data_IF_671773681451
#
_entry.id   IF_671773681451
#
_cell.length_a   1.000
_cell.length_b   1.000
_cell.length_c   1.000
_cell.angle_alpha   90.00
_cell.angle_beta   90.00
_cell.angle_gamma   90.00
#
_symmetry.space_group_name_H-M   'P 1'
#
loop_
_entity.id
_entity.type
_entity.pdbx_description
1 polymer ?
#
# COMPACT_ATOMS: atom_id res chain seq x y z
N UNK A 1 -9.97 -20.91 -4.74
CA UNK A 1 -11.31 -20.34 -3.86
C UNK A 1 -11.21 -18.73 -3.94
N UNK A 2 -9.93 -17.82 -3.75
CA UNK A 2 -10.27 -16.94 -3.53
C UNK A 2 -10.21 -15.97 -5.18
N UNK A 3 -9.44 -16.88 -6.40
CA UNK A 3 -9.64 -16.52 -7.31
C UNK A 3 -11.21 -16.21 -8.00
N UNK A 4 -11.88 -17.51 -7.80
CA UNK A 4 -13.33 -17.51 -8.10
C UNK A 4 -14.37 -16.63 -7.11
N UNK A 5 -14.40 -16.67 -5.98
CA UNK A 5 -15.21 -15.57 -4.88
C UNK A 5 -14.95 -14.33 -4.59
N UNK A 6 -13.52 -13.90 -5.12
CA UNK A 6 -13.05 -12.74 -4.71
C UNK A 6 -12.80 -12.46 -3.24
N UNK A 7 -13.14 -13.15 -2.20
CA UNK A 7 -12.91 -12.87 -0.88
C UNK A 7 -11.86 -14.03 -0.32
N UNK A 8 -11.61 -13.71 0.69
CA UNK A 8 -10.65 -14.46 1.68
C UNK A 8 -11.77 -15.41 2.52
N UNK A 9 -11.44 -16.55 2.61
CA UNK A 9 -12.46 -17.73 3.39
C UNK A 9 -11.88 -17.03 5.27
N UNK A 10 -13.33 -17.42 5.68
CA UNK A 10 -13.06 -16.62 7.01
C UNK A 10 -11.85 -17.21 8.36
N UNK A 11 -11.72 -18.49 8.15
CA UNK A 11 -9.88 -19.22 8.66
C UNK A 11 -8.83 -18.52 8.35
N UNK A 12 -8.90 -17.90 7.05
CA UNK A 12 -7.80 -16.29 7.21
C UNK A 12 -7.57 -15.45 8.08
N UNK A 13 -8.62 -14.78 8.40
CA UNK A 13 -8.88 -13.64 9.40
C UNK A 13 -8.80 -14.22 10.49
N UNK A 14 -9.76 -15.55 10.97
CA UNK A 14 -9.24 -16.58 12.66
C UNK A 14 -7.86 -16.88 12.49
N UNK A 15 -7.01 -17.18 11.67
CA UNK A 15 -5.67 -17.72 11.78
C UNK A 15 -4.63 -16.36 11.84
N UNK A 16 -5.14 -14.90 11.24
CA UNK A 16 -4.17 -13.87 11.20
C UNK A 16 -4.52 -13.24 12.78
N UNK A 17 -5.82 -13.15 13.14
CA UNK A 17 -5.81 -13.05 14.73
C UNK A 17 -5.06 -14.15 15.71
N UNK A 18 -5.73 -15.00 15.21
CA UNK A 18 -4.62 -16.45 16.92
C UNK A 18 -3.55 -16.18 16.17
N UNK A 19 -2.35 -15.87 15.35
CA UNK A 19 -1.01 -15.37 15.36
C UNK A 19 -0.73 -14.02 16.03
N UNK A 20 -1.70 -13.15 16.17
CA UNK A 20 -1.51 -11.86 16.27
C UNK A 20 -0.92 -10.89 15.78
N UNK A 21 -0.99 -11.45 14.05
CA UNK A 21 -0.85 -10.74 13.09
C UNK A 21 -1.12 -9.58 12.82
N UNK A 22 -2.65 -8.82 13.56
CA UNK A 22 -2.96 -7.71 13.61
C UNK A 22 -2.25 -6.41 14.45
N UNK A 23 -1.48 -6.78 15.32
CA UNK A 23 -0.53 -5.95 16.28
C UNK A 23 0.86 -5.85 16.16
N UNK A 24 0.91 -6.35 15.18
CA UNK A 24 2.97 -6.68 14.88
C UNK A 24 3.25 -5.11 14.68
N UNK A 25 2.17 -4.06 13.95
CA UNK A 25 2.80 -2.83 13.85
C UNK A 25 2.19 -1.97 14.77
N UNK A 26 1.43 -2.12 16.15
CA UNK A 26 1.10 -1.32 16.80
C UNK A 26 2.18 -1.55 17.74
N UNK A 27 2.47 0.49 18.18
CA UNK A 27 2.82 0.69 19.86
C UNK A 27 2.69 -0.43 20.67
N UNK A 28 3.43 -0.21 21.54
CA UNK A 28 3.53 -1.33 23.25
C UNK A 28 2.86 -0.31 23.83
N UNK A 29 2.04 1.07 23.57
CA UNK A 29 0.84 1.69 24.28
C UNK A 29 -0.60 0.62 23.74
N UNK A 30 -0.45 0.13 22.40
CA UNK A 30 -1.51 0.16 22.06
C UNK A 30 -1.49 -1.72 22.26
N UNK A 31 -0.89 -2.11 22.65
CA UNK A 31 -0.57 -3.48 22.94
C UNK A 31 0.14 -4.82 21.54
N UNK A 32 0.35 -3.61 20.90
CA UNK A 32 1.63 -3.54 19.97
C UNK A 32 2.63 -4.73 20.20
N UNK A 33 3.66 -5.09 19.03
CA UNK A 33 5.21 -5.47 19.31
C UNK A 33 6.22 -4.58 19.64
N UNK A 34 5.89 -3.15 19.42
CA UNK A 34 6.63 -2.63 19.46
C UNK A 34 8.16 -2.53 18.73
N UNK A 35 7.74 -2.94 17.18
CA UNK A 35 8.67 -3.18 16.10
C UNK A 35 9.00 -1.75 15.37
N UNK A 36 10.36 -1.70 15.27
CA UNK A 36 10.58 -0.54 14.45
C UNK A 36 10.34 -0.90 13.05
N UNK A 37 10.81 0.59 12.30
CA UNK A 37 10.09 -0.09 10.19
C UNK A 37 10.66 -0.97 9.67
N UNK A 38 11.90 -1.60 10.03
CA UNK A 38 12.57 -2.04 9.16
C UNK A 38 11.92 -3.59 9.18
N UNK A 39 12.07 -3.75 10.81
CA UNK A 39 11.24 -4.75 11.36
C UNK A 39 9.61 -5.10 11.09
N UNK A 40 9.26 -4.07 10.50
CA UNK A 40 7.62 -4.17 10.26
C UNK A 40 7.88 -4.72 8.94
N UNK A 41 8.80 -4.19 8.32
CA UNK A 41 8.76 -4.32 6.58
C UNK A 41 9.16 -5.96 6.34
N UNK A 42 10.27 -6.32 7.45
CA UNK A 42 10.60 -7.62 7.27
C UNK A 42 9.48 -8.74 7.35
N UNK A 43 8.45 -8.14 8.06
CA UNK A 43 7.61 -9.07 8.26
C UNK A 43 6.64 -9.31 7.18
N UNK A 44 6.57 -7.60 6.75
CA UNK A 44 5.80 -7.83 4.90
C UNK A 44 6.49 -8.65 4.02
N UNK A 45 7.47 -8.25 4.23
CA UNK A 45 8.19 -8.97 2.99
C UNK A 45 7.73 -10.58 2.80
N UNK A 46 8.00 -11.00 4.22
CA UNK A 46 7.69 -12.59 4.46
C UNK A 46 5.98 -12.79 3.85
N UNK A 47 5.32 -12.05 4.70
CA UNK A 47 3.89 -12.24 4.10
C UNK A 47 3.69 -11.78 2.67
N UNK A 48 4.06 -10.86 1.74
CA UNK A 48 4.12 -10.56 0.14
C UNK A 48 4.59 -11.86 -0.65
N UNK A 49 4.90 -12.69 -0.09
CA UNK A 49 5.39 -13.90 -0.81
C UNK A 49 4.29 -14.83 -0.95
N UNK A 50 3.00 -14.73 -0.16
CA UNK A 50 1.68 -15.37 -0.57
C UNK A 50 1.18 -14.57 -1.88
N UNK A 51 -0.51 -14.64 -2.28
CA UNK A 51 -1.14 -13.76 -3.38
C UNK A 51 -1.06 -12.47 -2.81
N UNK A 52 -1.66 -12.08 -3.98
CA UNK A 52 -1.56 -10.69 -4.01
C UNK A 52 -2.58 -9.81 -3.44
N UNK A 53 -3.86 -10.42 -3.33
CA UNK A 53 -4.39 -9.97 -2.36
C UNK A 53 -4.34 -10.22 -1.03
N UNK A 54 -3.68 -11.42 -0.31
CA UNK A 54 -3.60 -11.55 1.09
C UNK A 54 -2.42 -10.84 1.84
N UNK A 55 -1.79 -9.85 0.71
CA UNK A 55 -0.77 -8.89 1.14
C UNK A 55 -1.37 -7.71 1.35
N UNK A 56 -2.67 -7.37 0.64
CA UNK A 56 -3.61 -5.90 1.54
C UNK A 56 -3.58 -6.15 2.57
N UNK A 57 -4.20 -7.12 3.37
CA UNK A 57 -4.76 -7.60 5.00
C UNK A 57 -3.55 -6.96 5.76
N UNK A 58 -2.35 -7.12 5.21
CA UNK A 58 -1.60 -6.96 5.77
C UNK A 58 -0.75 -5.48 5.74
N UNK A 59 -0.73 -5.03 4.65
CA UNK A 59 -0.56 -3.78 4.21
C UNK A 59 -1.47 -2.54 4.83
N UNK A 60 -2.81 -2.71 4.94
CA UNK A 60 -3.33 -2.11 5.50
C UNK A 60 -3.31 -2.24 6.97
N UNK A 61 -3.40 -2.92 7.49
CA UNK A 61 -3.15 -3.47 8.89
C UNK A 61 -1.99 -2.51 9.56
N UNK A 62 -1.19 -2.35 8.92
CA UNK A 62 0.33 -1.86 9.25
C UNK A 62 0.44 -0.42 9.29
N UNK A 63 -0.21 0.41 8.35
CA UNK A 63 -0.03 1.55 8.25
C UNK A 63 -1.26 2.20 8.54
N UNK A 64 -1.60 2.36 7.52
CA UNK A 64 -3.36 2.87 7.22
C UNK A 64 -4.14 2.84 8.18
N UNK A 65 -4.32 2.05 8.79
CA UNK A 65 -5.44 1.43 10.00
C UNK A 65 -5.55 2.38 10.97
N UNK A 66 -4.00 2.43 11.96
CA UNK A 66 -4.56 3.52 13.39
C UNK A 66 -3.64 4.53 12.79
N UNK A 67 -2.26 4.66 11.98
CA UNK A 67 -1.77 6.21 12.31
C UNK A 67 -2.98 7.27 12.31
N UNK A 68 -3.31 7.25 11.09
CA UNK A 68 -3.73 8.35 10.65
C UNK A 68 -4.98 8.87 11.75
N UNK A 69 -5.81 7.95 12.27
CA UNK A 69 -6.37 8.29 14.01
C UNK A 69 -5.73 8.50 14.35
N UNK A 70 -4.36 7.89 15.03
CA UNK A 70 -3.52 8.53 15.96
C UNK A 70 -2.93 9.71 15.68
N UNK A 71 -2.71 10.54 14.68
CA UNK A 71 -1.91 11.51 14.25
C UNK A 71 -2.80 13.07 13.65
N UNK A 72 -3.92 12.51 13.82
CA UNK A 72 -4.96 13.34 13.13
C UNK A 72 -6.53 13.68 13.84
N UNK A 73 -6.58 12.86 14.52
CA UNK A 73 -8.02 12.01 15.23
C UNK A 73 -8.08 13.03 16.51
N UNK A 74 -9.39 13.81 16.25
CA UNK A 74 -9.48 15.12 17.47
C UNK A 74 -9.80 13.58 18.78
N UNK A 75 -9.88 14.44 20.15
CA UNK A 75 -8.93 14.18 21.06
C UNK A 75 -10.17 12.95 21.44
N UNK A 76 -11.52 13.47 21.23
CA UNK A 76 -12.88 12.47 21.72
C UNK A 76 -12.86 11.06 20.36
N UNK A 77 -12.47 11.24 19.59
CA UNK A 77 -12.31 10.16 18.96
C UNK A 77 -11.30 9.20 18.84
N UNK A 78 -10.47 9.69 19.05
CA UNK A 78 -9.42 8.62 19.31
C UNK A 78 -9.62 8.18 20.85
N UNK A 79 -9.86 8.73 22.04
CA UNK A 79 -9.96 7.67 23.29
C UNK A 79 -11.04 7.06 22.74
N UNK A 80 -12.21 6.90 21.75
CA UNK A 80 -13.52 5.92 21.33
C UNK A 80 -13.07 5.17 21.01
N UNK A 81 -12.17 5.38 20.03
CA UNK A 81 -12.00 4.11 18.66
C UNK A 81 -10.34 4.01 19.07
N UNK A 82 -9.05 4.26 19.50
CA UNK A 82 -7.56 3.61 19.55
C UNK A 82 -7.96 2.41 20.13
N UNK A 83 -8.99 2.00 21.27
CA UNK A 83 -8.68 0.74 22.01
C UNK A 83 -9.68 -0.10 21.13
N UNK A 84 -9.62 0.13 20.10
CA UNK A 84 -10.84 -0.81 19.16
C UNK A 84 -9.77 -1.81 18.16
N UNK A 85 -9.17 -0.81 17.66
CA UNK A 85 -7.50 -1.13 16.94
C UNK A 85 -6.67 -2.75 17.77
N UNK A 86 -6.39 -2.07 18.98
CA UNK A 86 -5.94 -2.75 20.48
C UNK A 86 -6.49 -4.16 20.29
N UNK A 87 -7.73 -3.92 19.96
CA UNK A 87 -9.09 -5.22 20.31
C UNK A 87 -9.03 -5.96 19.21
N UNK A 88 -8.61 -5.71 18.06
CA UNK A 88 -8.85 -5.78 16.81
C UNK A 88 -10.60 -6.06 16.39
N UNK A 89 -10.96 -5.08 16.63
CA UNK A 89 -12.27 -5.30 16.34
C UNK A 89 -13.12 -3.95 15.59
N UNK A 90 -11.92 -2.79 15.13
CA UNK A 90 -12.12 -2.68 13.81
C UNK A 90 -11.05 -2.54 12.83
N UNK A 91 -11.25 -2.39 11.51
CA UNK A 91 -10.60 -2.09 10.56
C UNK A 91 -10.61 -0.69 9.52
N UNK A 92 -10.13 -0.30 9.10
CA UNK A 92 -10.56 1.10 8.08
C UNK A 92 -10.09 0.84 6.73
N UNK A 93 -10.17 1.15 6.17
CA UNK A 93 -10.23 1.57 4.26
C UNK A 93 -10.18 3.05 4.03
N UNK A 94 -9.37 3.36 2.94
CA UNK A 94 -8.35 4.70 2.34
C UNK A 94 -9.33 5.25 1.25
N UNK A 95 -10.35 6.31 1.43
CA UNK A 95 -10.97 6.39 0.45
C UNK A 95 -10.54 7.63 -0.33
N UNK A 96 -9.72 8.15 -1.47
CA UNK A 96 -9.47 8.84 -1.83
C UNK A 96 -9.64 9.03 -3.42
N UNK A 97 -8.97 8.12 -3.86
CA UNK A 97 -9.52 7.76 -5.70
C UNK A 97 -10.75 8.08 -5.77
N UNK A 98 -11.13 8.50 -7.37
CA UNK A 98 -12.19 8.86 -7.47
C UNK A 98 -12.13 8.16 -8.98
N UNK A 99 -13.09 8.13 -9.86
CA UNK A 99 -13.58 7.71 -11.83
C UNK A 99 -12.62 9.01 -12.55
N UNK A 100 -12.62 9.96 -11.64
CA UNK A 100 -11.91 11.16 -12.98
C UNK A 100 -10.60 11.48 -12.53
N UNK A 101 -10.05 10.78 -11.42
CA UNK A 101 -9.06 11.26 -10.86
C UNK A 101 -8.00 9.80 -9.49
N UNK A 102 -6.92 9.27 -9.44
CA UNK A 102 -6.55 8.87 -8.55
C UNK A 102 -5.56 9.36 -7.90
N UNK A 103 -4.80 10.95 -8.00
CA UNK A 103 -4.30 11.38 -7.74
C UNK A 103 -4.52 13.10 -6.71
N UNK A 104 -5.84 12.90 -6.43
CA UNK A 104 -6.60 14.05 -5.46
C UNK A 104 -6.50 15.33 -6.17
N UNK A 105 -6.17 15.79 -7.11
CA UNK A 105 -6.07 16.78 -7.98
C UNK A 105 -7.49 17.20 -8.74
N UNK A 106 -8.27 16.37 -8.83
CA UNK A 106 -10.22 16.16 -9.43
C UNK A 106 -10.28 15.58 -8.49
N UNK A 107 -11.01 15.75 -7.16
CA UNK A 107 -12.00 15.00 -6.02
C UNK A 107 -12.83 16.25 -6.76
N UNK A 108 -14.50 15.33 -6.88
CA UNK A 108 -15.54 15.96 -6.76
C UNK A 108 -16.69 15.88 -6.02
N UNK A 109 -16.27 14.67 -4.60
CA UNK A 109 -16.58 14.25 -3.44
C UNK A 109 -16.79 15.41 -2.21
N UNK A 110 -17.96 16.24 -1.97
CA UNK A 110 -17.84 17.06 -1.20
C UNK A 110 -18.61 16.55 0.11
N UNK A 111 -17.93 17.85 1.14
CA UNK A 111 -18.56 17.48 2.37
C UNK A 111 -19.28 19.00 2.76
N UNK A 112 -20.56 19.65 2.93
CA UNK A 112 -20.93 20.83 3.21
C UNK A 112 -21.30 20.85 4.17
N UNK A 113 -20.67 22.22 4.63
CA UNK A 113 -21.44 22.34 6.67
C UNK A 113 -23.07 22.64 6.32
N UNK A 114 -23.85 22.00 7.58
CA UNK A 114 -25.21 22.95 7.47
C UNK A 114 -25.45 23.40 9.27
N UNK A 115 -25.49 24.47 8.75
CA UNK A 115 -25.43 25.45 9.91
C UNK A 115 -26.58 24.79 10.59
N UNK A 116 -27.75 24.50 10.07
CA UNK A 116 -29.48 24.32 11.06
C UNK A 116 -29.02 22.61 11.44
N UNK A 117 -28.07 21.16 11.43
CA UNK A 117 -28.10 20.19 11.52
C UNK A 117 -26.58 20.46 12.52
N UNK A 118 -25.74 21.39 12.30
CA UNK A 118 -24.67 21.39 13.01
C UNK A 118 -23.56 20.26 12.66
N UNK A 119 -23.50 19.84 11.13
CA UNK A 119 -23.11 18.45 10.78
C UNK A 119 -22.61 18.53 9.30
N UNK A 120 -21.53 17.96 9.07
CA UNK A 120 -21.00 18.18 7.46
C UNK A 120 -22.45 17.09 6.76
N UNK A 121 -22.39 17.33 5.59
CA UNK A 121 -22.91 16.51 4.76
C UNK A 121 -22.68 16.29 3.54
N UNK A 122 -21.82 14.87 3.78
CA UNK A 122 -21.13 14.27 2.75
C UNK A 122 -21.73 13.19 1.75
N UNK A 123 -21.52 13.81 -0.08
CA UNK A 123 -21.85 13.66 -0.86
C UNK A 123 -21.19 13.23 -1.77
N UNK A 124 -21.02 12.13 -2.41
CA UNK A 124 -20.14 12.02 -4.13
C UNK A 124 -20.20 10.44 -4.00
N UNK A 125 -18.83 9.98 -4.93
CA UNK A 125 -18.43 8.81 -5.31
C UNK A 125 -16.88 8.72 -4.79
N UNK A 126 -16.38 7.12 -4.16
CA UNK A 126 -15.19 6.56 -4.74
C UNK A 126 -15.21 5.53 -5.19
N UNK A 127 -13.58 5.58 -5.45
CA UNK A 127 -13.15 4.20 -6.39
C UNK A 127 -11.78 3.54 -6.16
N UNK A 128 -11.88 2.09 -6.33
CA UNK A 128 -10.91 1.29 -6.25
C UNK A 128 -10.43 1.23 -5.00
N UNK A 129 -11.20 1.73 -3.87
CA UNK A 129 -11.05 1.48 -2.30
C UNK A 129 -10.91 -0.13 -2.20
N UNK A 130 -9.51 -0.57 -1.34
CA UNK A 130 -9.60 -1.79 -0.69
C UNK A 130 -10.35 -1.84 0.18
N UNK A 131 -10.06 -3.25 1.18
CA UNK A 131 -11.00 -3.51 2.04
C UNK A 131 -12.15 -3.41 2.84
N UNK A 132 -12.89 -2.54 1.98
CA UNK A 132 -14.57 -2.58 2.10
C UNK A 132 -15.39 -3.56 2.97
N UNK A 133 -14.82 -5.15 2.37
CA UNK A 133 -15.81 -5.91 3.09
C UNK A 133 -15.40 -6.64 4.33
N UNK A 134 -14.17 -5.90 5.27
CA UNK A 134 -14.24 -6.18 6.27
C UNK A 134 -13.59 -4.97 7.08
N UNK A 135 -13.76 -3.75 6.59
CA UNK A 135 -14.07 -2.16 7.09
C UNK A 135 -14.75 -1.59 7.64
N UNK A 136 -15.05 -0.91 8.84
CA UNK A 136 -16.32 -0.50 9.71
C UNK A 136 -15.87 1.12 9.35
N UNK A 137 -14.73 1.37 8.93
CA UNK A 137 -14.27 2.83 8.58
C UNK A 137 -13.86 3.13 7.92
N UNK A 138 -14.22 4.46 7.35
CA UNK A 138 -13.67 5.00 5.73
C UNK A 138 -13.01 6.16 5.81
N UNK A 139 -11.50 6.67 5.94
CA UNK A 139 -11.05 7.49 6.14
C UNK A 139 -11.13 8.49 4.07
N UNK A 140 -11.71 9.19 4.62
CA UNK A 140 -12.57 9.64 3.07
C UNK A 140 -11.82 11.25 3.14
N UNK A 141 -11.59 11.34 1.78
CA UNK A 141 -10.35 12.61 1.60
C UNK A 141 -11.70 13.13 0.75
N UNK A 142 -12.05 14.60 0.90
CA UNK A 142 -13.36 15.37 -0.12
C UNK A 142 -13.31 16.75 -0.17
N UNK A 143 -13.52 17.44 -0.75
CA UNK A 143 -13.55 18.91 -1.07
C UNK A 143 -14.90 19.76 -0.14
N UNK A 144 -14.27 20.68 0.86
CA UNK A 144 -15.14 21.49 1.87
C UNK A 144 -14.97 22.86 1.54
N UNK A 145 -13.93 23.26 0.48
CA UNK A 145 -13.85 24.59 -0.04
C UNK A 145 -13.81 24.50 -1.51
N UNK A 146 -14.64 25.00 -1.76
CA UNK A 146 -14.58 24.70 -3.44
C UNK A 146 -14.25 26.06 -4.16
N UNK A 147 -13.97 26.80 -3.17
CA UNK A 147 -13.62 28.40 -3.77
C UNK A 147 -12.09 28.46 -3.82
N UNK A 148 -11.63 27.34 -2.71
CA UNK A 148 -10.17 27.52 -2.60
C UNK A 148 -9.39 26.58 -3.98
N UNK A 149 -7.75 26.79 -3.82
CA UNK A 149 -7.33 26.21 -5.41
C UNK A 149 -6.20 25.21 -4.30
N UNK A 150 -5.99 24.17 -5.55
CA UNK A 150 -4.96 23.18 -4.98
C UNK A 150 -5.45 22.65 -3.35
N UNK A 151 -4.66 22.22 -2.72
CA UNK A 151 -5.00 21.49 -1.77
C UNK A 151 -5.70 21.72 -0.54
N UNK A 152 -5.78 23.34 -0.63
CA UNK A 152 -6.60 23.87 0.84
C UNK A 152 -7.70 24.01 0.63
N UNK A 153 -8.34 23.22 -0.25
CA UNK A 153 -10.13 22.86 -0.77
C UNK A 153 -10.09 21.30 0.17
N UNK A 154 -9.25 20.75 0.61
CA UNK A 154 -9.38 19.34 0.31
C UNK A 154 -9.48 19.33 2.42
N UNK A 155 -10.56 18.23 2.31
CA UNK A 155 -10.57 17.77 4.20
C UNK A 155 -10.53 16.05 4.29
N UNK A 156 -10.07 16.08 5.55
CA UNK A 156 -10.65 14.43 5.78
C UNK A 156 -11.31 14.28 6.91
N UNK A 157 -11.70 12.91 6.40
CA UNK A 157 -12.81 12.71 7.80
C UNK A 157 -12.96 10.97 7.58
N UNK A 158 -13.13 10.65 9.37
CA UNK A 158 -13.34 9.38 9.69
C UNK A 158 -14.76 8.93 10.00
N UNK A 159 -15.29 8.18 8.25
CA UNK A 159 -16.28 8.09 8.60
C UNK A 159 -16.69 6.11 8.43
N UNK A 160 -17.89 6.73 10.15
CA UNK A 160 -18.32 5.32 9.72
C UNK A 160 -19.19 4.62 8.51
N UNK A 161 -19.10 3.27 8.72
CA UNK A 161 -19.47 2.41 7.22
C UNK A 161 -21.32 2.58 7.30
N UNK A 162 -21.55 2.26 8.37
CA UNK A 162 -23.06 2.35 9.12
C UNK A 162 -23.90 3.22 8.87
N UNK A 163 -23.18 4.37 8.29
CA UNK A 163 -24.09 6.19 8.31
C UNK A 163 -25.54 5.83 7.27
N UNK A 164 -26.73 6.10 7.55
CA UNK A 164 -27.30 6.15 6.53
C UNK A 164 -26.82 6.90 5.50
N UNK A 165 -27.37 6.29 4.04
CA UNK A 165 -26.57 6.82 3.14
C UNK A 165 -25.13 6.73 2.37
N UNK A 166 -24.35 5.91 3.22
CA UNK A 166 -23.02 5.33 2.73
C UNK A 166 -23.43 4.06 2.16
N UNK A 167 -22.81 3.35 1.17
CA UNK A 167 -23.05 2.88 -0.03
C UNK A 167 -21.97 1.83 -0.21
N UNK A 168 -21.96 0.59 0.14
CA UNK A 168 -20.80 -0.32 -0.94
C UNK A 168 -21.07 -0.63 -2.48
N UNK A 169 -20.46 -0.14 -3.46
CA UNK A 169 -20.80 -0.41 -4.57
C UNK A 169 -19.62 -1.35 -5.18
N UNK A 170 -20.17 -2.48 -6.07
CA UNK A 170 -19.25 -3.70 -6.78
C UNK A 170 -18.68 -2.89 -6.97
N UNK A 171 -17.37 -3.77 -7.83
CA UNK A 171 -16.64 -3.17 -9.37
C UNK A 171 -16.52 -4.23 -10.10
N UNK A 172 -15.88 -4.36 -11.52
CA UNK A 172 -15.40 -5.17 -12.21
C UNK A 172 -14.64 -6.53 -11.29
N UNK A 173 -14.86 -7.16 -11.98
CA UNK A 173 -13.26 -8.46 -11.45
C UNK A 173 -11.96 -7.68 -12.26
N UNK A 174 -10.99 -7.70 -11.34
CA UNK A 174 -9.62 -7.61 -11.61
C UNK A 174 -8.41 -8.35 -12.02
N UNK A 175 -7.91 -7.89 -12.76
CA UNK A 175 -6.79 -8.89 -13.02
C UNK A 175 -6.15 -9.69 -12.17
N UNK A 176 -5.58 -9.04 -11.10
CA UNK A 176 -5.25 -9.60 -10.43
C UNK A 176 -5.70 -8.88 -8.84
N UNK A 177 -4.61 -9.66 -7.65
CA UNK A 177 -5.28 -8.92 -6.28
C UNK A 177 -5.93 -9.58 -5.48
N UNK A 178 -7.03 -10.67 -6.45
CA UNK A 178 -8.23 -10.96 -5.78
C UNK A 178 -8.17 -10.88 -4.49
N UNK A 179 -9.19 -10.97 -3.55
CA UNK A 179 -9.41 -11.11 -2.25
C UNK A 179 -9.27 -9.48 -1.50
N UNK A 180 -8.90 -9.27 -2.32
CA UNK A 180 -8.76 -7.42 -1.41
C UNK A 180 -9.11 -6.81 -1.35
N UNK A 181 -10.65 -6.86 -1.04
CA UNK A 181 -11.67 -6.41 -0.72
C UNK A 181 -12.37 -5.28 -1.65
N UNK A 182 -11.57 -4.83 -2.92
CA UNK A 182 -11.67 -3.59 -4.14
C UNK A 182 -13.17 -3.38 -4.28
N UNK A 183 -14.04 -2.21 -3.24
CA UNK A 183 -15.35 -1.82 -4.00
C UNK A 183 -15.08 -0.39 -4.63
N UNK A 184 -16.17 0.11 -5.21
CA UNK A 184 -16.57 1.78 -4.94
C UNK A 184 -17.34 1.84 -3.93
N UNK A 185 -17.50 3.15 -3.32
CA UNK A 185 -17.62 3.78 -2.35
C UNK A 185 -18.91 4.69 -3.15
N UNK A 186 -20.37 4.76 -2.54
CA UNK A 186 -21.13 6.06 -2.79
C UNK A 186 -22.04 6.22 -1.60
N UNK A 187 -21.69 8.48 -1.16
CA UNK A 187 -22.32 8.89 -0.65
C UNK A 187 -23.62 9.51 -0.83
N UNK A 188 -24.34 9.63 0.32
CA UNK A 188 -25.79 10.32 -0.70
C UNK A 188 -26.32 10.95 0.53
N UNK A 189 -26.15 12.01 1.23
CA UNK A 189 -26.29 13.03 2.39
C UNK A 189 -25.97 12.32 3.95
N UNK A 190 -25.00 11.28 4.05
CA UNK A 190 -23.99 11.08 4.85
C UNK A 190 -24.20 12.11 5.58
N UNK A 191 -24.36 12.49 6.99
CA UNK A 191 -24.11 13.09 7.72
C UNK A 191 -22.24 12.86 8.83
N UNK A 192 -22.00 13.22 9.21
CA UNK A 192 -20.75 13.51 10.02
C UNK A 192 -20.91 14.65 11.13
N UNK A 193 -20.61 14.22 12.13
CA UNK A 193 -20.37 15.05 13.47
C UNK A 193 -18.71 15.76 12.79
N UNK A 194 -19.01 17.09 13.76
CA UNK A 194 -17.74 17.78 13.46
C UNK A 194 -16.80 17.44 13.90
N UNK A 195 -16.57 16.19 15.22
CA UNK A 195 -15.65 15.38 15.72
C UNK A 195 -15.16 14.70 14.57
N UNK A 196 -15.63 14.21 14.11
CA UNK A 196 -15.24 13.30 12.63
C UNK A 196 -14.31 13.98 11.46
N UNK A 197 -13.84 14.70 11.53
CA UNK A 197 -12.96 15.62 11.19
C UNK A 197 -11.50 15.41 11.29
N UNK A 198 -10.81 15.23 10.60
CA UNK A 198 -9.30 14.87 10.55
C UNK A 198 -8.38 15.42 10.57
N UNK A 199 -7.67 16.08 11.75
CA UNK A 199 -6.57 17.06 11.60
C UNK A 199 -7.88 18.73 10.95
N UNK A 200 -7.36 19.60 10.20
CA UNK A 200 -8.04 20.76 10.39
C UNK A 200 -8.41 21.00 8.84
N UNK A 201 -9.53 21.64 8.87
CA UNK A 201 -10.38 22.13 7.41
C UNK A 201 -9.38 22.57 6.23
N UNK A 202 -9.23 22.30 5.24
CA UNK A 202 -7.94 22.64 4.28
C UNK A 202 -6.78 21.54 4.35
N UNK A 203 -6.76 20.13 5.37
CA UNK A 203 -5.55 20.08 5.63
C UNK A 203 -5.85 18.23 4.80
N UNK A 204 -6.74 18.22 4.40
CA UNK A 204 -6.84 16.81 3.63
C UNK A 204 -5.81 15.71 2.72
N UNK A 205 -5.46 16.94 2.48
CA UNK A 205 -4.55 16.44 1.43
C UNK A 205 -3.26 15.99 2.10
N UNK A 206 -2.68 16.78 3.42
CA UNK A 206 -1.58 16.35 4.12
C UNK A 206 -2.28 14.94 4.82
N UNK A 207 -2.90 15.15 6.04
CA UNK A 207 -4.05 13.77 5.94
C UNK A 207 -3.27 12.43 5.21
N UNK A 208 -3.75 12.38 4.02
CA UNK A 208 -3.55 11.79 3.00
C UNK A 208 -1.65 11.28 2.19
N UNK A 209 -1.15 12.25 2.32
CA UNK A 209 0.14 12.06 1.82
C UNK A 209 0.99 11.72 3.32
N UNK A 210 0.85 12.00 4.66
CA UNK A 210 1.06 11.44 5.78
C UNK A 210 2.09 10.44 5.96
N UNK A 211 0.66 9.32 5.38
CA UNK A 211 0.70 7.92 5.40
C UNK A 211 0.94 7.48 3.94
N UNK A 212 0.78 8.03 2.88
CA UNK A 212 0.87 7.90 1.72
C UNK A 212 2.51 7.27 1.04
N UNK A 213 3.62 8.17 2.22
CA UNK A 213 4.65 8.26 2.28
C UNK A 213 5.42 6.92 2.29
N UNK A 214 4.90 6.84 3.79
CA UNK A 214 5.07 4.97 4.64
C UNK A 214 4.59 4.07 3.41
N UNK A 215 3.44 4.34 3.44
CA UNK A 215 2.74 2.81 2.74
C UNK A 215 3.53 2.60 0.92
N UNK A 216 4.29 3.79 0.76
CA UNK A 216 4.82 3.45 -0.56
C UNK A 216 6.06 2.45 -0.63
N UNK A 217 6.75 2.24 0.52
CA UNK A 217 7.49 1.39 1.29
C UNK A 217 7.04 0.08 1.73
N UNK A 218 5.63 0.13 2.01
CA UNK A 218 5.18 -1.15 2.03
C UNK A 218 4.95 -1.78 0.45
N UNK A 219 4.38 -0.83 0.05
CA UNK A 219 4.60 -1.27 -1.77
C UNK A 219 5.51 -2.02 -2.30
N UNK A 220 6.56 -1.25 -1.82
CA UNK A 220 7.60 -1.74 -2.66
C UNK A 220 8.19 -2.83 -2.01
N UNK A 221 8.11 -2.98 -0.47
CA UNK A 221 8.48 -3.72 0.38
C UNK A 221 7.84 -5.26 -0.59
N UNK A 222 6.32 -5.14 -0.48
CA UNK A 222 5.58 -6.54 -1.64
C UNK A 222 6.05 -6.52 -2.67
N UNK A 223 6.40 -5.93 -3.47
CA UNK A 223 7.68 -5.98 -4.56
C UNK A 223 8.25 -7.18 -4.13
N UNK A 224 9.00 -6.71 -3.23
CA UNK A 224 10.56 -7.34 -3.00
C UNK A 224 10.16 -8.90 -2.37
N UNK A 225 8.69 -8.93 -1.77
CA UNK A 225 8.70 -10.04 -0.91
C UNK A 225 7.80 -11.45 -2.42
N UNK A 226 7.30 -11.30 -3.51
CA UNK A 226 6.69 -11.59 -4.63
C UNK A 226 7.85 -11.56 -5.29
N UNK A 227 8.74 -10.82 -5.73
CA UNK A 227 10.42 -10.88 -6.53
C UNK A 227 10.97 -12.10 -6.08
N UNK A 228 10.99 -12.40 -4.48
CA UNK A 228 12.17 -13.37 -4.14
C UNK A 228 11.29 -14.49 -4.06
N UNK A 229 10.07 -14.70 -4.25
CA UNK A 229 9.08 -16.38 -4.43
C UNK A 229 9.43 -16.46 -5.52
N UNK A 230 9.32 -15.70 -6.62
CA UNK A 230 9.53 -16.05 -8.35
C UNK A 230 10.85 -15.97 -8.48
N UNK A 231 11.85 -15.71 -7.97
CA UNK A 231 13.39 -15.86 -8.56
C UNK A 231 13.35 -17.24 -7.55
N UNK A 232 12.86 -17.72 -6.25
CA UNK A 232 13.67 -19.13 -5.93
C UNK A 232 12.74 -20.20 -6.53
N UNK A 233 11.30 -19.62 -7.15
CA UNK A 233 10.74 -20.50 -8.49
C UNK A 233 11.60 -21.02 -9.19
N UNK A 234 11.90 -20.23 -9.91
CA UNK A 234 12.67 -19.65 -11.03
C UNK A 234 13.91 -20.54 -10.91
N UNK A 235 14.66 -20.46 -9.79
CA UNK A 235 15.93 -21.45 -9.77
C UNK A 235 15.36 -22.68 -9.87
N UNK A 236 14.68 -22.96 -8.74
CA UNK A 236 13.91 -24.59 -8.50
C UNK A 236 13.48 -25.30 -10.17
N UNK A 237 12.66 -24.49 -11.00
CA UNK A 237 12.15 -24.62 -11.96
C UNK A 237 13.90 -25.17 -12.91
N UNK A 238 14.59 -24.33 -12.86
CA UNK A 238 16.17 -24.35 -13.70
C UNK A 238 16.40 -25.17 -13.29
N UNK A 239 16.95 -25.88 -11.92
CA UNK A 239 17.43 -27.21 -11.63
C UNK A 239 16.68 -28.21 -12.31
N UNK A 240 15.21 -28.44 -12.20
CA UNK A 240 14.71 -29.54 -12.05
C UNK A 240 14.45 -29.99 -14.24
N UNK A 241 14.29 -28.46 -15.17
CA UNK A 241 14.09 -28.97 -15.97
C UNK A 241 15.00 -29.23 -16.63
N UNK A 242 15.42 -30.40 -17.58
CA UNK A 242 15.83 -30.97 -18.12
C UNK A 242 15.56 -30.76 -19.64
N UNK A 243 16.65 -29.60 -20.74
CA UNK A 243 16.81 -29.96 -22.21
C UNK A 243 18.00 -30.27 -22.56
N UNK A 244 18.03 -31.21 -23.72
CA UNK A 244 18.93 -31.47 -24.92
C UNK A 244 20.28 -31.79 -23.45
N UNK A 245 19.98 -33.10 -22.67
CA UNK A 245 20.25 -33.85 -21.89
C UNK A 245 21.01 -33.09 -20.75
N UNK A 246 20.19 -31.37 -20.30
CA UNK A 246 21.38 -31.49 -18.80
C UNK A 246 20.14 -30.11 -18.69
N UNK A 247 19.92 -30.08 -16.94
CA UNK A 247 19.21 -28.81 -16.47
C UNK A 247 19.41 -27.74 -17.20
N UNK A 248 18.19 -26.74 -17.39
CA UNK A 248 18.47 -25.31 -18.15
C UNK A 248 19.34 -24.49 -17.45
N UNK A 249 19.32 -24.83 -15.97
CA UNK A 249 20.59 -23.62 -15.00
C UNK A 249 21.90 -23.50 -15.65
N UNK A 250 22.47 -24.81 -16.20
CA UNK A 250 23.60 -25.14 -16.94
C UNK A 250 23.74 -24.44 -18.42
N UNK A 251 22.76 -23.65 -18.89
CA UNK A 251 22.32 -22.60 -20.13
C UNK A 251 22.90 -21.17 -19.75
N UNK A 252 23.83 -20.68 -20.39
CA UNK A 252 24.40 -19.07 -19.61
C UNK A 252 23.21 -17.80 -20.12
N UNK A 253 22.72 -18.51 -20.99
CA UNK A 253 21.13 -17.76 -20.89
C UNK A 253 20.27 -17.39 -19.72
N UNK A 254 20.02 -18.29 -19.17
CA UNK A 254 18.90 -18.88 -17.74
C UNK A 254 20.03 -18.38 -16.81
N UNK A 255 21.48 -18.60 -16.73
CA UNK A 255 21.99 -17.91 -15.55
C UNK A 255 22.33 -16.65 -15.69
N UNK A 256 22.36 -16.20 -16.62
CA UNK A 256 22.43 -14.20 -17.24
C UNK A 256 20.78 -13.73 -16.50
N UNK A 257 19.81 -14.60 -16.78
CA UNK A 257 18.83 -14.15 -16.02
C UNK A 257 18.60 -14.23 -14.97
N UNK A 258 19.12 -15.39 -13.88
CA UNK A 258 18.93 -15.33 -12.68
C UNK A 258 19.88 -14.25 -12.02
N UNK A 259 20.99 -14.16 -12.55
CA UNK A 259 21.97 -12.95 -12.15
C UNK A 259 21.14 -11.62 -12.30
N UNK A 260 20.29 -11.47 -13.34
CA UNK A 260 19.55 -10.24 -12.85
C UNK A 260 18.73 -9.90 -11.91
N UNK A 261 17.94 -11.52 -12.10
CA UNK A 261 17.13 -11.31 -11.04
C UNK A 261 17.80 -10.79 -9.65
N UNK A 262 18.81 -11.66 -9.27
CA UNK A 262 19.06 -11.70 -7.76
C UNK A 262 19.71 -10.16 -7.38
N UNK A 263 20.48 -9.68 -8.61
CA UNK A 263 20.88 -8.16 -8.81
C UNK A 263 19.99 -7.02 -8.50
N UNK A 264 18.93 -7.40 -9.07
CA UNK A 264 17.93 -6.22 -8.73
C UNK A 264 17.10 -6.57 -7.43
N UNK A 265 16.83 -7.62 -7.18
CA UNK A 265 16.19 -8.25 -5.72
C UNK A 265 16.91 -7.26 -4.43
N UNK A 266 18.40 -7.75 -4.75
CA UNK A 266 19.23 -7.10 -3.77
C UNK A 266 19.74 -5.82 -3.68
N UNK A 267 19.40 -4.75 -4.73
CA UNK A 267 19.54 -3.68 -4.75
C UNK A 267 17.99 -3.32 -4.22
N UNK A 268 16.93 -3.70 -4.41
CA UNK A 268 16.13 -3.17 -3.86
C UNK A 268 15.71 -3.18 -2.20
N UNK A 269 16.49 -4.50 -1.75
CA UNK A 269 16.78 -4.65 -0.43
C UNK A 269 17.08 -3.57 0.29
N UNK A 270 18.82 -3.38 -0.24
CA UNK A 270 19.60 -2.19 -0.03
C UNK A 270 18.50 -0.98 0.04
N UNK A 271 17.99 -0.83 -0.99
CA UNK A 271 17.07 0.88 -1.40
C UNK A 271 15.99 0.91 -0.25
N UNK A 272 15.37 -0.13 0.08
CA UNK A 272 14.30 -0.14 1.49
C UNK A 272 14.82 -0.26 3.07
N UNK A 273 16.08 -0.48 2.98
CA UNK A 273 17.18 -0.46 4.32
C UNK A 273 17.35 0.97 4.32
N UNK A 274 18.31 1.65 3.52
CA UNK A 274 18.49 3.08 3.33
C UNK A 274 17.51 3.67 3.80
N UNK A 275 15.97 3.58 3.25
CA UNK A 275 15.18 4.23 3.61
C UNK A 275 14.40 3.80 5.15
N UNK A 276 15.06 3.10 6.07
CA UNK A 276 14.33 2.77 7.12
C UNK A 276 15.41 3.60 8.36
N UNK A 277 16.70 3.35 7.55
CA UNK A 277 17.72 4.32 8.44
C UNK A 277 18.08 5.38 8.68
N UNK A 278 16.53 6.03 7.48
CA UNK A 278 16.59 7.56 8.22
C UNK A 278 15.19 7.98 8.28
N UNK A 279 14.14 6.84 8.30
CA UNK A 279 12.73 6.96 8.60
C UNK A 279 12.76 7.49 10.00
N UNK A 280 12.35 8.92 10.57
CA UNK A 280 11.97 9.05 11.91
C UNK A 280 10.73 9.22 12.04
N UNK A 281 9.89 8.29 13.10
CA UNK A 281 8.46 8.12 13.05
C UNK A 281 8.07 9.55 13.84
N UNK A 282 8.54 10.02 14.65
CA UNK A 282 8.34 11.16 15.10
C UNK A 282 8.73 12.75 14.52
N UNK A 283 9.08 12.85 13.56
CA UNK A 283 9.70 14.01 12.62
C UNK A 283 9.17 13.79 10.97
N UNK A 284 8.94 12.90 10.56
CA UNK A 284 8.82 11.91 9.48
C UNK A 284 9.46 12.95 8.13
N UNK A 285 11.11 12.42 8.69
CA UNK A 285 12.31 13.07 8.37
C UNK A 285 12.04 14.02 6.72
N UNK A 286 12.77 14.98 6.49
CA UNK A 286 12.49 16.06 5.36
C UNK A 286 12.75 15.48 4.12
N UNK A 287 13.25 13.95 3.90
CA UNK A 287 13.44 13.42 2.52
C UNK A 287 12.43 12.24 2.32
N UNK A 288 11.44 11.93 3.20
CA UNK A 288 10.39 10.98 3.21
C UNK A 288 9.62 10.25 2.08
N UNK A 289 9.38 11.25 2.25
CA UNK A 289 8.31 11.64 0.42
C UNK A 289 8.82 10.87 -0.86
N UNK A 290 10.37 11.65 -1.15
CA UNK A 290 11.67 11.17 -2.07
C UNK A 290 12.23 10.12 -2.05
N UNK A 291 12.58 9.61 -1.08
CA UNK A 291 12.82 8.43 -0.61
C UNK A 291 11.62 7.37 -0.89
N UNK A 292 10.74 7.35 -0.39
CA UNK A 292 9.88 6.52 -0.55
C UNK A 292 9.22 6.43 -1.84
N UNK A 293 8.98 7.69 -2.74
CA UNK A 293 9.31 7.34 -4.10
C UNK A 293 10.15 6.57 -4.90
N UNK A 294 11.36 6.74 -4.60
CA UNK A 294 12.13 6.11 -4.84
C UNK A 294 12.17 4.52 -5.14
N UNK A 295 11.92 4.29 -3.48
CA UNK A 295 11.78 2.92 -3.49
C UNK A 295 11.25 2.04 -3.84
N UNK A 296 9.24 2.38 -3.92
CA UNK A 296 8.27 2.33 -5.22
C UNK A 296 8.57 2.51 -6.34
N UNK A 297 9.22 3.19 -7.04
CA UNK A 297 9.72 3.43 -8.43
C UNK A 297 10.57 1.97 -8.78
N UNK A 298 11.54 2.23 -8.20
CA UNK A 298 12.54 0.82 -8.40
C UNK A 298 12.69 -0.46 -8.19
N UNK A 299 11.06 -0.35 -6.94
CA UNK A 299 10.63 -1.92 -6.95
C UNK A 299 9.98 -2.53 -8.10
N UNK A 300 8.97 -1.60 -8.58
CA UNK A 300 8.48 -1.53 -9.91
C UNK A 300 8.78 -2.21 -11.14
N UNK A 301 10.08 -1.43 -11.27
CA UNK A 301 11.51 -1.88 -11.80
C UNK A 301 11.71 -3.25 -11.99
N UNK A 302 11.83 -3.67 -10.31
CA UNK A 302 12.52 -4.89 -10.33
C UNK A 302 11.78 -5.81 -10.57
N UNK A 303 10.45 -5.99 -10.12
CA UNK A 303 8.75 -6.76 -10.12
C UNK A 303 8.88 -7.20 -11.52
N UNK A 304 8.72 -6.13 -12.30
CA UNK A 304 8.67 -6.30 -13.60
C UNK A 304 9.80 -7.02 -14.08
N UNK A 305 10.73 -6.48 -14.13
CA UNK A 305 12.09 -7.83 -14.75
C UNK A 305 11.79 -9.43 -13.88
N UNK A 306 11.67 -9.40 -12.73
CA UNK A 306 11.76 -10.73 -12.33
C UNK A 306 10.34 -11.40 -12.74
N UNK A 307 9.61 -10.48 -12.87
CA UNK A 307 8.06 -11.33 -13.58
C UNK A 307 8.35 -12.07 -14.69
N UNK A 308 8.44 -10.88 -15.82
CA UNK A 308 9.23 -11.18 -16.96
C UNK A 308 9.72 -13.04 -17.38
N UNK A 309 11.28 -12.47 -16.46
CA UNK A 309 12.01 -13.73 -16.72
C UNK A 309 11.54 -14.94 -15.82
N UNK A 310 10.83 -14.85 -14.93
CA UNK A 310 10.39 -15.99 -14.47
C UNK A 310 9.69 -16.94 -15.55
N UNK A 311 8.50 -16.06 -16.51
CA UNK A 311 7.84 -16.99 -17.19
C UNK A 311 8.41 -17.69 -18.42
N UNK A 312 9.49 -16.56 -19.02
CA UNK A 312 10.62 -17.05 -19.86
C UNK A 312 11.16 -18.41 -19.34
N UNK A 313 11.64 -18.43 -18.04
CA UNK A 313 12.40 -19.67 -17.57
C UNK A 313 11.06 -20.36 -17.34
N UNK A 314 9.82 -20.75 -17.00
CA UNK A 314 8.93 -21.68 -17.34
C UNK A 314 8.54 -21.85 -18.44
N UNK A 315 8.61 -21.21 -19.40
CA UNK A 315 8.02 -21.62 -20.73
C UNK A 315 6.93 -21.25 -20.57
N UNK A 316 5.88 -22.13 -21.54
CA UNK A 316 4.26 -22.62 -21.63
C UNK A 316 3.94 -23.24 -20.49
N UNK A 317 4.59 -23.95 -19.50
CA UNK A 317 4.29 -24.21 -18.24
C UNK A 317 4.01 -23.06 -17.22
N UNK A 318 5.01 -22.06 -17.70
CA UNK A 318 4.25 -20.84 -16.56
C UNK A 318 2.85 -19.75 -16.99
N UNK A 319 2.22 -20.40 -18.30
CA UNK A 319 1.28 -19.65 -18.37
C UNK A 319 -0.45 -20.18 -18.17
N UNK A 320 -0.25 -21.60 -17.74
CA UNK A 320 -1.39 -22.36 -17.11
C UNK A 320 -1.64 -21.81 -15.40
N UNK A 321 -3.01 -21.33 -15.47
CA UNK A 321 -3.65 -21.57 -14.44
C UNK A 321 -3.13 -22.38 -13.28
N UNK A 322 -3.53 -23.67 -13.65
CA UNK A 322 -3.27 -25.44 -13.01
C UNK A 322 -2.22 -25.96 -13.27
N UNK A 323 -0.47 -24.79 -13.49
CA UNK A 323 0.30 -25.11 -13.70
C UNK A 323 0.78 -26.23 -12.07
N UNK A 324 1.40 -27.72 -12.63
CA UNK A 324 1.83 -27.89 -11.48
C UNK A 324 3.12 -27.59 -11.17
N UNK A 325 3.81 -26.28 -11.37
CA UNK A 325 4.90 -26.28 -10.98
C UNK A 325 4.88 -24.67 -10.09
N UNK A 326 3.50 -24.54 -10.18
CA UNK A 326 3.10 -23.38 -9.15
C UNK A 326 2.44 -22.41 -10.08
N UNK A 327 1.99 -20.86 -8.87
CA UNK A 327 0.91 -20.62 -9.19
C UNK A 327 1.80 -19.12 -10.10
N UNK A 328 2.32 -19.53 -11.63
CA UNK A 328 3.28 -18.48 -12.31
C UNK A 328 2.63 -17.47 -12.70
N UNK A 329 1.35 -17.85 -13.03
CA UNK A 329 0.21 -16.82 -13.88
C UNK A 329 -0.38 -15.57 -13.07
N UNK A 330 -0.70 -16.42 -11.84
CA UNK A 330 -1.18 -15.65 -10.29
C UNK A 330 -0.11 -14.76 -10.33
N UNK A 331 0.70 -14.90 -9.56
CA UNK A 331 2.30 -13.76 -9.51
C UNK A 331 2.60 -12.89 -10.18
N UNK A 332 2.26 -13.18 -11.53
CA UNK A 332 2.56 -12.33 -12.61
C UNK A 332 1.16 -11.44 -12.58
N UNK A 333 0.02 -11.61 -12.59
CA UNK A 333 -1.05 -10.81 -12.81
C UNK A 333 -1.06 -9.85 -11.28
N UNK A 334 -0.77 -10.60 -10.31
CA UNK A 334 -0.66 -9.86 -9.13
C UNK A 334 0.22 -8.68 -8.83
N UNK A 335 1.33 -9.06 -9.13
CA UNK A 335 2.51 -8.16 -9.30
C UNK A 335 1.92 -6.89 -10.07
N UNK A 336 1.22 -7.13 -10.64
CA UNK A 336 0.97 -6.30 -11.66
C UNK A 336 0.13 -4.86 -11.27
N UNK A 337 -0.80 -5.09 -10.44
CA UNK A 337 -1.87 -3.99 -9.73
C UNK A 337 -0.75 -2.74 -8.91
N UNK A 338 0.09 -3.58 -8.20
CA UNK A 338 0.82 -2.52 -6.84
C UNK A 338 1.93 -1.60 -8.18
N UNK A 339 2.31 -1.85 -9.74
CA UNK A 339 2.45 -0.73 -10.29
C UNK A 339 1.41 0.52 -10.55
N UNK A 340 0.79 0.30 -9.87
CA UNK A 340 -0.84 1.44 -9.71
C UNK A 340 -0.76 2.06 -8.51
N UNK A 341 -1.10 0.75 -7.51
CA UNK A 341 -1.71 1.76 -6.23
C UNK A 341 -0.74 2.83 -5.69
N UNK A 342 -0.83 3.54 -4.74
CA UNK A 342 -0.48 4.63 -4.03
C UNK A 342 0.07 6.21 -5.23
N UNK A 343 -0.14 5.77 -6.29
CA UNK A 343 0.36 6.48 -7.33
C UNK A 343 1.39 5.59 -8.59
N UNK A 344 1.10 5.67 -9.64
CA UNK A 344 1.25 5.48 -11.06
C UNK A 344 2.99 5.71 -11.07
N UNK A 345 3.77 5.08 -11.69
CA UNK A 345 5.26 5.31 -11.91
C UNK A 345 5.57 6.92 -12.67
N UNK A 346 4.39 7.32 -13.41
CA UNK A 346 4.47 9.24 -13.75
C UNK A 346 5.11 9.71 -12.38
N UNK A 347 3.61 9.16 -11.13
CA UNK A 347 3.64 10.13 -10.03
C UNK A 347 4.52 10.03 -9.30
N UNK A 348 5.11 8.91 -9.08
CA UNK A 348 6.42 8.99 -8.69
C UNK A 348 7.98 9.33 -9.03
N UNK A 349 7.59 10.06 -10.42
CA UNK A 349 8.52 10.50 -10.84
C UNK A 349 8.82 11.87 -10.54
N UNK A 350 7.37 12.60 -10.60
CA UNK A 350 7.47 13.89 -10.27
C UNK A 350 7.55 13.95 -9.16
N UNK A 351 7.35 13.23 -8.25
CA UNK A 351 7.59 13.33 -6.41
C UNK A 351 9.02 13.59 -6.51
N UNK A 352 10.13 12.63 -7.31
CA UNK A 352 11.22 12.59 -6.53
C UNK A 352 11.99 14.03 -7.43
N UNK A 353 11.29 14.19 -9.00
CA UNK A 353 12.16 15.35 -9.48
C UNK A 353 11.89 16.82 -8.97
N UNK A 354 10.46 16.38 -8.24
CA UNK A 354 9.94 17.99 -7.12
C UNK A 354 10.92 17.68 -5.77
N UNK A 355 11.36 17.07 -5.24
CA UNK A 355 12.55 16.86 -4.26
C UNK A 355 13.85 17.39 -5.06
N UNK A 356 14.10 17.01 -6.47
CA UNK A 356 15.06 17.30 -6.60
C UNK A 356 15.38 19.16 -6.40
N UNK A 357 14.11 19.77 -7.24
CA UNK A 357 13.82 21.46 -7.39
C UNK A 357 13.87 21.68 -6.02
N UNK A 358 13.24 21.22 -4.76
CA UNK A 358 13.49 21.79 -3.47
C UNK A 358 14.95 22.18 -3.16
N UNK A 359 15.54 20.83 -2.99
CA UNK A 359 16.92 20.58 -2.63
C UNK A 359 18.12 20.97 -2.93
N UNK A 360 18.20 21.62 -4.42
CA UNK A 360 18.98 21.58 -5.31
C UNK A 360 19.96 20.63 -5.88
N UNK A 361 19.43 19.01 -6.15
CA UNK A 361 19.20 17.80 -6.54
C UNK A 361 20.36 17.05 -5.79
N UNK A 362 21.16 17.92 -4.30
CA UNK A 362 22.42 17.27 -3.73
C UNK A 362 21.81 16.25 -2.61
N UNK A 363 21.17 15.88 -2.22
CA UNK A 363 20.05 15.66 -1.12
C UNK A 363 20.86 14.21 -0.30
N UNK A 364 21.13 13.08 -1.48
CA UNK A 364 22.13 12.00 -1.04
C UNK A 364 23.13 12.38 -0.95
N UNK A 365 23.90 12.97 -1.96
CA UNK A 365 25.62 13.41 -1.77
C UNK A 365 25.94 14.45 -0.27
N UNK A 366 24.77 15.16 0.10
CA UNK A 366 25.05 15.88 1.05
C UNK A 366 25.26 15.08 2.44
N UNK A 367 23.58 13.64 2.83
CA UNK A 367 23.73 13.21 3.89
C UNK A 367 25.03 12.24 3.76
N UNK A 368 25.28 11.43 2.40
CA UNK A 368 26.47 10.77 2.84
C UNK A 368 27.93 11.26 2.94
N UNK A 369 28.25 12.98 2.58
CA UNK A 369 28.82 13.32 2.59
C UNK A 369 29.12 13.83 4.23
N UNK A 370 27.97 14.42 4.45
CA UNK A 370 27.59 14.26 6.20
C UNK A 370 27.84 13.82 7.21
N UNK A 371 27.50 12.19 6.43
CA UNK A 371 27.94 11.53 7.20
C UNK A 371 29.35 10.75 7.35
N UNK A 372 29.96 11.39 6.53
CA UNK A 372 31.57 11.22 6.93
C UNK A 372 32.20 12.62 6.79
N UNK A 373 31.83 12.79 8.24
CA UNK A 373 32.69 13.70 9.07
C UNK A 373 34.07 12.56 9.05
N UNK A 374 34.73 13.33 7.88
CA UNK A 374 36.23 14.12 7.79
C UNK A 374 36.32 15.07 8.93
N UNK A 375 36.72 14.67 10.41
CA UNK A 375 37.42 15.04 11.18
C UNK A 375 38.69 15.28 11.02
#
# INVERSE_FOLDING_TARGET
EVEVTNTFPEEFYELAKKNDLYRFYLPSEYGGWDLDELEILRVQEEFSRGPGGMRMHLHYAADLNWRILNDFGQPEIKEKYMPLFQDKTIFTNFALTEKSGGTGADLHSTAVWDEEKGKWILNGEKWLISHTDCSQFSYVICVTDPDKKGDDRLSAFFVPMDRPGFEIVPMPHMMGCRGSGHTGLKFTNVELEPELMLGKRGEGMKVAMHSLAVSRVHIATSNLGISQRMFEMSIARARDRVTFGKPIIKRQAIRVKLANMQMMIHALRCTIIDFCDDFDLDNNGEYVSEKAAICKLFSIDTVRLVSDEMLEIFGGDGYFEDSPYGPTELLYRDCRAMWLEEGAPTVQRITIAKGIEDHDGTLEYQTWIAGSKLD
#
